data_IF_747890410399
#
_entry.id   IF_747890410399
#
_cell.length_a   1.000
_cell.length_b   1.000
_cell.length_c   1.000
_cell.angle_alpha   90.00
_cell.angle_beta   90.00
_cell.angle_gamma   90.00
#
_symmetry.space_group_name_H-M   'P 1'
#
loop_
_entity.id
_entity.type
_entity.pdbx_description
1 polymer ?
#
# COMPACT_ATOMS: atom_id res chain seq x y z
N UNK A 1 -14.36 4.00 -2.59
CA UNK A 1 -13.44 2.58 -3.30
C UNK A 1 -12.09 3.65 -3.12
N UNK A 2 -11.15 2.91 -2.43
CA UNK A 2 -9.50 3.47 -2.22
C UNK A 2 -9.04 2.03 -3.02
N UNK A 3 -8.21 2.76 -4.32
CA UNK A 3 -6.90 1.97 -4.42
C UNK A 3 -5.42 2.13 -3.92
N UNK A 4 -4.97 1.24 -3.24
CA UNK A 4 -4.03 1.64 -2.79
C UNK A 4 -2.60 0.72 -3.69
N UNK A 5 -1.64 1.43 -4.68
CA UNK A 5 -0.57 1.64 -5.76
C UNK A 5 0.59 1.65 -4.70
N UNK A 6 1.42 -0.27 -4.57
CA UNK A 6 2.30 0.07 -4.18
C UNK A 6 3.21 -1.37 -3.29
N UNK A 7 3.73 -1.74 -3.01
CA UNK A 7 4.24 -2.80 -2.16
C UNK A 7 3.98 -2.55 -0.68
N UNK A 8 4.83 -4.06 0.01
CA UNK A 8 4.52 -3.81 1.21
C UNK A 8 5.77 -3.75 1.46
N UNK A 9 7.03 -3.56 1.06
CA UNK A 9 8.05 -3.66 1.54
C UNK A 9 8.55 -2.21 1.20
N UNK A 10 7.76 -0.81 0.76
CA UNK A 10 7.76 0.59 0.59
C UNK A 10 6.77 0.81 1.68
N UNK A 11 7.91 1.60 2.82
CA UNK A 11 7.83 2.39 4.25
C UNK A 11 6.33 3.14 3.98
N UNK A 12 6.34 3.77 2.88
CA UNK A 12 5.32 4.59 2.59
C UNK A 12 4.44 3.76 2.21
N UNK A 13 4.01 2.79 2.05
CA UNK A 13 3.39 1.89 1.66
C UNK A 13 2.32 1.95 2.83
N UNK A 14 3.07 0.89 3.43
CA UNK A 14 2.88 0.08 4.86
C UNK A 14 2.23 1.48 5.74
N UNK A 15 2.70 2.58 6.31
CA UNK A 15 2.13 4.05 6.68
C UNK A 15 0.15 4.02 5.96
N UNK A 16 0.05 3.78 4.51
CA UNK A 16 -1.02 4.29 4.31
C UNK A 16 -2.09 2.68 5.01
N UNK A 17 -1.38 1.55 4.83
CA UNK A 17 -1.78 0.23 4.75
C UNK A 17 -2.81 0.13 6.06
N UNK A 18 -1.69 0.75 7.35
CA UNK A 18 -1.72 0.50 8.33
C UNK A 18 -3.34 1.97 9.12
N UNK A 19 -2.81 2.78 8.30
CA UNK A 19 -4.08 3.94 8.42
C UNK A 19 -5.50 3.28 7.85
N UNK A 20 -5.61 2.28 6.99
CA UNK A 20 -6.70 1.96 6.33
C UNK A 20 -7.13 0.77 7.28
N UNK A 21 -6.30 0.23 7.02
CA UNK A 21 -6.88 -0.76 8.64
C UNK A 21 -6.95 -0.66 10.01
N UNK A 22 -6.53 0.29 10.71
CA UNK A 22 -6.89 0.98 11.79
C UNK A 22 -8.42 1.63 11.73
N UNK A 23 -8.61 2.06 10.35
CA UNK A 23 -9.97 2.90 10.33
C UNK A 23 -10.96 2.30 9.52
N UNK A 24 -10.56 1.10 9.52
CA UNK A 24 -11.85 -0.87 9.15
C UNK A 24 -12.19 0.07 7.44
N UNK A 25 -11.61 1.31 6.74
CA UNK A 25 -11.97 1.43 5.72
C UNK A 25 -11.48 -0.06 3.75
N UNK A 26 -12.35 -0.19 3.50
CA UNK A 26 -12.06 -1.19 2.28
C UNK A 26 -11.73 0.02 1.36
N UNK A 27 -10.19 -1.04 1.20
CA UNK A 27 -9.33 -0.89 -0.24
C UNK A 27 -8.69 -2.06 -0.96
N UNK A 28 -8.69 -1.64 -2.45
CA UNK A 28 -7.98 -2.78 -3.15
C UNK A 28 -6.67 -2.42 -3.41
N UNK A 29 -5.36 -3.38 -2.29
CA UNK A 29 -4.24 -3.17 -3.24
C UNK A 29 -3.56 -3.46 -4.11
N UNK A 30 -3.03 -2.84 -5.34
CA UNK A 30 -2.35 -3.17 -6.38
C UNK A 30 -0.82 -3.09 -6.57
N UNK A 31 -0.21 -4.35 -6.60
CA UNK A 31 0.98 -3.92 -6.71
C UNK A 31 1.88 -3.47 -7.75
N UNK A 32 2.59 -2.54 -7.36
CA UNK A 32 3.14 -1.52 -8.51
C UNK A 32 4.85 -0.90 -7.99
N UNK A 33 5.44 -1.05 -8.88
CA UNK A 33 7.29 -0.61 -9.42
C UNK A 33 7.92 -1.32 -9.70
N UNK A 34 8.46 -1.02 -10.49
CA UNK A 34 10.10 -2.54 -10.88
C UNK A 34 11.07 -2.63 -10.05
N UNK A 35 11.91 -3.98 -10.12
CA UNK A 35 12.85 -4.12 -9.51
C UNK A 35 13.32 -2.67 -8.61
N UNK A 36 14.02 -2.96 -7.11
CA UNK A 36 14.64 -2.34 -6.57
C UNK A 36 16.12 -2.37 -7.48
N UNK A 37 16.77 -1.57 -8.19
CA UNK A 37 18.20 -1.66 -8.67
C UNK A 37 18.94 -1.49 -7.35
N UNK A 38 19.99 -2.76 -7.34
CA UNK A 38 21.17 -2.80 -5.87
C UNK A 38 22.09 -1.56 -7.15
#
# INVERSE_FOLDING_TARGET
>A
MITLWGRNNSANVKKVLWTLEELELPYDQILAGGKIRR
#
